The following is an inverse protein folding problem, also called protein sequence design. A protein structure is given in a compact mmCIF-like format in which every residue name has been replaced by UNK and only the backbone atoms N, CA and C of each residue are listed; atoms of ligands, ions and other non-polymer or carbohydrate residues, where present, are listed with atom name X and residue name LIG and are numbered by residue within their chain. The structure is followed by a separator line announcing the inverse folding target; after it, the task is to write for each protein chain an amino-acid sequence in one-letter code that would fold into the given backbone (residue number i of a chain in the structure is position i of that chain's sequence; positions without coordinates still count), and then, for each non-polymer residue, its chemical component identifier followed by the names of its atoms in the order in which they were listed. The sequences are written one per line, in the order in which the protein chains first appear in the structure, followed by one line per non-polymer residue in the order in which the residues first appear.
data_IF_245243393009
#
_entry.id   IF_245243393009
#
_cell.length_a   1.000
_cell.length_b   1.000
_cell.length_c   1.000
_cell.angle_alpha   90.00
_cell.angle_beta   90.00
_cell.angle_gamma   90.00
#
_symmetry.space_group_name_H-M   'P 1'
#
loop_
_entity.id
_entity.type
_entity.pdbx_description
1 polymer ?
#
# COMPACT_ATOMS: atom_id res chain seq x y z
N UNK A 1 -3.35 -14.28 13.00
CA UNK A 1 -2.35 -12.99 12.27
C UNK A 1 -2.15 -12.19 13.96
N UNK A 2 -1.42 -11.27 14.07
CA UNK A 2 -1.60 -10.21 15.27
C UNK A 2 -2.04 -8.63 14.14
N UNK A 3 -2.58 -7.99 14.88
CA UNK A 3 -2.67 -6.64 13.98
C UNK A 3 -1.41 -5.77 13.58
N UNK A 4 -0.44 -6.02 14.47
CA UNK A 4 0.84 -5.52 13.86
C UNK A 4 1.40 -6.19 12.49
N UNK A 5 1.04 -7.43 12.47
CA UNK A 5 1.14 -8.02 11.11
C UNK A 5 0.85 -7.93 10.16
N UNK A 6 -0.35 -7.56 10.29
CA UNK A 6 -1.75 -7.46 9.37
C UNK A 6 -1.42 -5.92 8.54
N UNK A 7 -1.48 -4.68 9.81
CA UNK A 7 -1.25 -3.91 9.65
C UNK A 7 0.51 -3.32 8.62
N UNK A 8 1.28 -4.18 8.61
CA UNK A 8 2.42 -4.23 7.95
C UNK A 8 2.49 -4.99 6.64
N UNK A 9 1.31 -6.22 6.50
CA UNK A 9 1.29 -6.82 5.11
C UNK A 9 0.82 -5.67 4.34
N UNK A 10 -0.82 -4.88 4.98
CA UNK A 10 -1.35 -3.64 4.19
C UNK A 10 -0.64 -2.50 3.82
N UNK A 11 0.21 -2.52 4.51
CA UNK A 11 1.47 -1.02 4.25
C UNK A 11 2.42 -1.70 2.94
N UNK A 12 2.55 -2.79 3.14
CA UNK A 12 3.46 -3.51 1.92
C UNK A 12 2.86 -3.77 0.50
N UNK A 13 1.35 -3.98 0.69
CA UNK A 13 0.44 -4.19 -0.14
C UNK A 13 0.30 -3.10 -1.14
N UNK A 14 -0.40 -1.69 -0.62
CA UNK A 14 -0.62 -0.75 -0.97
C UNK A 14 0.65 -0.26 -1.48
N UNK A 15 1.98 -0.69 -1.35
CA UNK A 15 3.37 0.18 -1.88
C UNK A 15 3.45 -0.45 -3.05
N UNK A 16 3.29 -2.22 -2.74
CA UNK A 16 3.09 -2.63 -4.58
C UNK A 16 2.00 -2.41 -5.38
N UNK A 17 1.08 -1.46 -4.92
CA UNK A 17 0.39 -1.70 -5.74
C UNK A 17 0.95 -0.06 -6.40
N UNK A 18 1.20 0.84 -5.57
CA UNK A 18 1.04 1.85 -6.35
C UNK A 18 2.58 2.00 -7.31
N UNK A 19 3.42 0.48 -6.82
CA UNK A 19 4.82 0.67 -8.07
C UNK A 19 4.41 0.16 -8.88
N UNK A 20 3.50 -0.97 -8.97
CA UNK A 20 2.75 -1.32 -10.48
C UNK A 20 2.11 -0.73 -11.27
N UNK A 21 1.38 0.46 -10.23
CA UNK A 21 0.69 1.38 -11.23
C UNK A 21 1.42 2.13 -11.73
N UNK A 22 2.46 3.15 -11.35
CA UNK A 22 3.65 3.51 -11.78
C UNK A 22 3.90 3.07 -13.27
N UNK A 23 4.18 2.06 -13.15
CA UNK A 23 5.33 1.31 -13.67
C UNK A 23 4.19 0.95 -15.14
N UNK A 24 3.16 0.52 -15.21
CA UNK A 24 2.23 0.38 -16.08
C UNK A 24 1.66 1.89 -16.68
N UNK A 25 2.32 2.89 -15.84
CA UNK A 25 1.97 4.21 -16.78
C UNK A 25 2.89 4.38 -17.55
N UNK A 26 3.90 3.97 -17.34
CA UNK A 26 5.69 4.53 -17.72
C UNK A 26 5.57 4.80 -18.88
N UNK A 27 4.30 4.48 -20.07
CA UNK A 27 4.46 4.76 -21.40
C UNK A 27 3.96 6.61 -21.36
N UNK A 28 3.14 6.76 -20.71
CA UNK A 28 2.21 7.55 -20.40
C UNK A 28 2.76 8.82 -19.48
N UNK A 29 3.87 8.70 -18.62
CA UNK A 29 4.70 9.21 -17.95
C UNK A 29 6.07 9.69 -18.54
N UNK A 30 6.10 9.40 -20.09
CA UNK A 30 7.76 9.73 -20.38
C UNK A 30 7.81 10.73 -20.89
N UNK A 31 6.73 11.78 -21.11
CA UNK A 31 6.98 13.51 -21.26
C UNK A 31 7.09 13.65 -20.31
N UNK A 32 7.65 13.62 -18.69
CA UNK A 32 7.84 13.80 -17.79
C UNK A 32 9.36 14.12 -17.67
N UNK A 33 9.94 15.49 -17.22
CA UNK A 33 11.42 15.55 -16.68
C UNK A 33 12.00 14.22 -15.96
N UNK A 34 13.23 13.98 -15.23
CA UNK A 34 13.47 13.45 -14.47
C UNK A 34 13.08 14.23 -12.54
N UNK A 35 12.92 15.54 -12.55
CA UNK A 35 12.27 16.06 -11.45
C UNK A 35 11.06 16.18 -11.20
N UNK A 36 9.78 15.98 -12.14
CA UNK A 36 8.76 15.73 -12.30
C UNK A 36 7.93 14.19 -11.84
N UNK A 37 8.95 13.65 -12.28
CA UNK A 37 9.11 12.09 -12.10
C UNK A 37 9.29 11.40 -10.43
N UNK A 38 10.13 12.43 -9.86
CA UNK A 38 10.80 12.53 -8.65
C UNK A 38 9.54 12.97 -7.82
N UNK A 39 8.60 14.31 -8.15
CA UNK A 39 7.71 14.79 -7.55
C UNK A 39 6.84 13.51 -7.47
N UNK A 40 6.27 12.66 -8.76
CA UNK A 40 5.02 11.69 -8.72
C UNK A 40 5.26 10.66 -7.53
N UNK A 41 6.47 10.61 -7.87
CA UNK A 41 7.28 9.41 -6.85
C UNK A 41 6.90 9.65 -5.23
N UNK A 42 7.17 10.62 -4.92
CA UNK A 42 7.33 11.51 -3.63
C UNK A 42 5.88 11.32 -3.03
N UNK A 43 4.90 12.26 -4.07
CA UNK A 43 3.44 12.82 -4.05
C UNK A 43 2.44 11.24 -3.67
N UNK A 44 2.72 10.26 -4.77
CA UNK A 44 1.88 9.35 -4.70
C UNK A 44 2.45 8.11 -3.24
N UNK A 45 3.22 8.46 -3.53
CA UNK A 45 4.16 7.67 -1.73
C UNK A 45 3.41 8.56 -0.23
N UNK A 46 3.19 9.32 -0.75
CA UNK A 46 2.54 10.79 0.73
C UNK A 46 1.11 9.60 0.63
N UNK A 47 0.61 9.73 -0.28
CA UNK A 47 -0.88 9.57 -0.26
C UNK A 47 -1.14 8.10 0.21
N UNK A 48 -0.71 6.78 -0.52
CA UNK A 48 -0.56 5.97 -0.09
C UNK A 48 -0.54 5.92 1.55
N UNK A 49 0.57 6.54 1.95
CA UNK A 49 1.01 6.50 3.23
C UNK A 49 -0.04 6.89 4.09
N UNK A 50 -0.89 8.70 3.63
CA UNK A 50 -1.86 9.01 4.39
C UNK A 50 -3.05 8.20 4.67
N UNK A 51 -3.31 7.39 3.07
CA UNK A 51 -4.38 6.39 2.75
C UNK A 51 -4.46 5.13 4.08
N UNK A 52 -3.31 4.57 4.59
CA UNK A 52 -3.09 3.32 5.10
C UNK A 52 -2.91 3.85 6.22
N UNK A 53 -2.10 4.92 6.78
CA UNK A 53 -1.58 5.03 8.07
C UNK A 53 -2.81 4.78 9.50
N UNK A 54 -3.53 5.57 9.14
CA UNK A 54 -5.26 5.53 9.93
C UNK A 54 -5.70 4.06 10.28
N UNK A 55 -5.93 3.09 9.21
CA UNK A 55 -6.16 1.83 9.30
C UNK A 55 -5.50 0.86 9.69
N UNK A 56 -4.54 1.04 9.24
CA UNK A 56 -2.76 0.55 9.88
C UNK A 56 -2.70 0.87 11.26
N UNK A 57 -3.13 1.49 11.72
CA UNK A 57 -2.77 1.76 13.45
C UNK A 57 -3.82 1.34 14.09
N UNK A 58 -4.97 1.48 13.60
CA UNK A 58 -6.34 0.52 14.10
C UNK A 58 -6.45 -0.80 14.10
N UNK A 59 -5.87 -1.10 13.15
CA UNK A 59 -5.64 -2.79 13.00
C UNK A 59 -4.19 -2.69 14.27
N UNK A 60 -3.66 -2.45 14.08
CA UNK A 60 -2.36 -2.81 15.34
C UNK A 60 -2.79 -2.91 16.98
N UNK A 61 -3.91 -2.07 17.24
CA UNK A 61 -4.25 -1.58 18.43
C UNK A 61 -5.67 -2.25 18.67
N UNK A 62 -6.20 -2.45 18.07
CA UNK A 62 -7.80 -2.33 18.17
C UNK A 62 -8.37 -3.67 17.72
N UNK A 63 -8.40 -4.44 16.29
CA UNK A 63 -8.85 -5.07 15.39
C UNK A 63 -9.07 -6.63 15.79
N UNK A 64 -10.45 -6.68 16.00
CA UNK A 64 -10.70 -7.94 16.51
C UNK A 64 -10.16 -9.38 15.24
N UNK A 65 -9.54 -10.31 15.97
CA UNK A 65 -9.82 -11.11 14.80
C UNK A 65 -10.36 -11.60 13.68
N UNK A 66 -11.26 -11.50 13.68
CA UNK A 66 -12.89 -11.85 12.49
C UNK A 66 -12.11 -10.75 11.52
N UNK A 67 -11.87 -9.54 12.12
CA UNK A 67 -11.77 -8.37 10.68
C UNK A 67 -10.62 -8.38 10.51
N UNK A 68 -9.10 -8.94 11.18
CA UNK A 68 -7.65 -9.15 10.38
C UNK A 68 -8.01 -10.09 9.56
N UNK A 69 -8.89 -11.29 9.59
CA UNK A 69 -8.72 -12.88 8.67
C UNK A 69 -9.34 -11.87 7.20
N UNK A 70 -10.59 -10.73 7.44
CA UNK A 70 -11.00 -10.53 6.71
C UNK A 70 -10.23 -9.46 5.47
N UNK A 71 -9.46 -8.64 5.99
CA UNK A 71 -8.23 -8.21 5.78
C UNK A 71 -7.50 -9.07 4.96
N UNK A 72 -7.16 -10.07 5.41
CA UNK A 72 -5.98 -11.24 5.28
C UNK A 72 -6.30 -11.96 4.01
N UNK A 73 -7.97 -11.73 3.67
CA UNK A 73 -8.42 -12.64 2.67
C UNK A 73 -9.31 -11.41 1.43
N UNK A 74 -9.30 -10.55 1.68
CA UNK A 74 -10.01 -9.68 0.81
C UNK A 74 -8.43 -8.64 -0.62
N UNK A 75 -7.42 -8.75 0.73
CA UNK A 75 -6.29 -8.40 0.14
C UNK A 75 -4.98 -9.10 -0.08
N UNK A 76 -5.47 -10.31 0.11
CA UNK A 76 -4.80 -11.26 -0.34
C UNK A 76 -2.96 -11.31 0.34
N UNK A 77 -3.20 -11.02 1.74
CA UNK A 77 -1.87 -10.78 2.36
C UNK A 77 -0.66 -11.86 3.22
N UNK A 78 -1.71 -12.98 2.79
CA UNK A 78 -1.26 -14.30 2.60
C UNK A 78 -0.40 -14.53 1.84
N UNK A 79 -0.36 -13.96 0.46
CA UNK A 79 -0.11 -14.35 -0.54
C UNK A 79 1.52 -13.52 -1.17
N UNK A 80 2.45 -13.94 -1.73
CA UNK A 80 3.42 -12.73 -2.01
C UNK A 80 2.76 -12.02 -3.17
N UNK A 81 3.53 -10.79 -3.60
CA UNK A 81 2.80 -10.04 -4.36
C UNK A 81 4.03 -10.46 -5.64
N UNK A 82 2.60 -10.33 -7.02
CA UNK A 82 2.88 -10.93 -8.26
C UNK A 82 4.47 -9.84 -8.47
#
# INVERSE_FOLDING_TARGET
MSGSVVASALRDRFETIRQHEIKRLDKKLRGLSDDDRQSLEAITAEIVHAIVSVPARALADHAPEPALEALVRIFALDSPPA
#
